data_IF_297295609468
#
_entry.id   IF_297295609468
#
_cell.length_a   1.000
_cell.length_b   1.000
_cell.length_c   1.000
_cell.angle_alpha   90.00
_cell.angle_beta   90.00
_cell.angle_gamma   90.00
#
_symmetry.space_group_name_H-M   'P 1'
#
loop_
_entity.id
_entity.type
_entity.pdbx_description
1 polymer ?
#
# COMPACT_ATOMS: atom_id res chain seq x y z
N UNK A 1 11.75 -71.22 54.51
CA UNK A 1 13.75 -71.06 54.04
C UNK A 1 13.49 -69.93 52.81
N UNK A 2 14.19 -68.71 53.63
CA UNK A 2 13.92 -67.43 52.85
C UNK A 2 14.05 -67.62 51.53
N UNK A 3 13.80 -67.04 50.67
CA UNK A 3 14.38 -66.73 48.89
C UNK A 3 14.63 -65.27 49.20
N UNK A 4 16.06 -64.90 48.75
CA UNK A 4 16.49 -63.48 48.52
C UNK A 4 15.83 -62.83 47.18
N UNK A 5 15.29 -61.63 47.39
CA UNK A 5 14.97 -60.37 46.70
C UNK A 5 15.69 -60.19 45.88
N UNK A 6 16.22 -59.98 44.52
CA UNK A 6 17.21 -59.31 43.81
C UNK A 6 16.21 -58.70 43.05
N UNK A 7 16.39 -57.85 42.63
CA UNK A 7 15.75 -57.01 41.58
C UNK A 7 16.64 -56.65 40.43
N UNK A 8 16.54 -56.80 39.17
CA UNK A 8 17.47 -56.44 38.05
C UNK A 8 16.53 -54.82 37.97
N UNK A 9 17.80 -53.57 38.18
CA UNK A 9 17.09 -52.47 37.48
C UNK A 9 17.92 -52.55 35.67
N UNK A 10 16.86 -52.52 34.74
CA UNK A 10 16.67 -52.42 33.46
C UNK A 10 16.68 -51.32 33.13
N UNK A 11 17.52 -50.45 32.67
CA UNK A 11 17.42 -49.18 32.09
C UNK A 11 17.45 -49.02 30.31
N UNK A 12 16.78 -49.17 29.72
CA UNK A 12 16.56 -49.55 28.03
C UNK A 12 15.67 -48.67 27.48
N UNK A 13 16.33 -47.74 26.74
CA UNK A 13 15.22 -46.47 26.48
C UNK A 13 13.90 -46.84 25.59
N UNK A 14 13.29 -46.66 26.20
CA UNK A 14 11.86 -46.52 25.53
C UNK A 14 11.67 -45.28 24.43
N UNK A 15 11.86 -45.90 22.99
CA UNK A 15 11.37 -44.81 22.04
C UNK A 15 9.89 -45.19 22.15
N UNK A 16 9.16 -44.29 22.19
CA UNK A 16 7.73 -44.30 22.00
C UNK A 16 7.76 -43.02 21.67
N UNK A 17 7.43 -43.34 20.22
CA UNK A 17 6.85 -41.94 19.39
C UNK A 17 5.20 -41.42 19.26
N UNK A 18 5.25 -41.03 19.89
CA UNK A 18 3.90 -40.28 20.59
C UNK A 18 3.43 -39.73 19.07
N UNK A 19 2.65 -40.49 18.46
CA UNK A 19 1.69 -39.61 17.62
C UNK A 19 0.21 -38.65 18.40
N UNK A 20 0.64 -37.95 18.62
CA UNK A 20 -0.49 -36.86 18.87
C UNK A 20 -0.90 -36.07 17.96
N UNK A 21 -2.19 -36.34 17.74
CA UNK A 21 -3.14 -35.58 16.53
C UNK A 21 -3.65 -34.35 17.73
N UNK A 22 -2.92 -33.36 17.60
CA UNK A 22 -2.80 -31.98 18.30
C UNK A 22 -3.22 -30.79 16.71
N UNK A 23 -4.61 -31.18 16.07
CA UNK A 23 -4.92 -29.50 15.61
C UNK A 23 -5.11 -28.21 16.61
N UNK A 24 -3.58 -27.97 16.94
CA UNK A 24 -3.53 -26.59 17.40
C UNK A 24 -3.10 -25.69 16.60
N UNK A 25 -3.57 -24.68 15.99
CA UNK A 25 -3.41 -23.53 15.81
C UNK A 25 -1.72 -22.96 15.30
N UNK A 26 -2.01 -22.51 14.28
CA UNK A 26 -0.30 -22.10 13.36
C UNK A 26 0.34 -21.00 14.11
N UNK A 27 1.91 -21.19 14.61
CA UNK A 27 2.22 -19.91 14.78
C UNK A 27 2.70 -19.26 13.98
N UNK A 28 2.14 -18.18 13.48
CA UNK A 28 2.26 -17.13 13.11
C UNK A 28 2.74 -17.04 11.39
N UNK A 29 1.67 -17.28 10.90
CA UNK A 29 1.59 -16.81 9.52
C UNK A 29 2.06 -15.19 9.57
N UNK A 30 3.35 -14.57 9.86
CA UNK A 30 3.55 -13.35 9.13
C UNK A 30 3.38 -12.90 8.26
N UNK A 31 2.00 -12.58 8.11
CA UNK A 31 1.43 -11.48 7.09
C UNK A 31 2.22 -10.54 7.10
N UNK A 32 3.00 -10.26 6.55
CA UNK A 32 3.93 -9.37 6.38
C UNK A 32 2.98 -7.24 5.47
N UNK A 33 1.92 -7.32 5.33
CA UNK A 33 1.09 -7.05 5.03
C UNK A 33 1.55 -5.19 5.29
N UNK A 34 1.92 -4.29 4.66
CA UNK A 34 2.21 -2.86 4.94
C UNK A 34 1.18 -2.65 5.87
N UNK A 35 1.11 -1.90 6.91
CA UNK A 35 0.24 -1.13 8.01
C UNK A 35 0.28 -0.24 7.54
N UNK A 36 -1.03 1.14 8.31
CA UNK A 36 -1.03 2.28 8.62
C UNK A 36 -0.97 3.16 7.14
N UNK A 37 -1.63 1.92 5.75
CA UNK A 37 -1.04 2.82 4.44
C UNK A 37 -1.68 4.14 4.45
N UNK A 38 -1.44 4.82 4.03
CA UNK A 38 -2.24 6.77 3.72
C UNK A 38 -1.60 7.17 2.70
N UNK A 39 -2.08 8.29 2.32
CA UNK A 39 -1.41 9.25 1.61
C UNK A 39 -1.62 10.63 1.95
N UNK A 40 -0.07 11.58 1.95
CA UNK A 40 -0.26 12.91 2.25
C UNK A 40 0.13 13.88 1.04
N UNK A 41 0.36 15.08 1.32
CA UNK A 41 0.98 16.35 0.24
C UNK A 41 0.64 15.61 -1.37
N UNK A 42 -0.64 15.47 -1.52
CA UNK A 42 -1.59 14.90 -2.99
C UNK A 42 -1.78 16.75 -3.19
N UNK A 43 -1.44 16.74 -4.63
CA UNK A 43 -1.29 17.48 -5.35
C UNK A 43 -1.78 17.25 -7.03
N UNK A 44 -1.56 18.50 -7.56
CA UNK A 44 -2.16 17.95 -8.98
C UNK A 44 -1.56 16.88 -9.65
N UNK A 45 -0.25 16.87 -9.38
CA UNK A 45 0.86 16.11 -10.20
C UNK A 45 1.43 14.64 -9.16
N UNK A 46 0.90 14.99 -8.42
CA UNK A 46 2.02 13.93 -7.19
C UNK A 46 0.95 13.54 -5.93
N UNK A 47 1.59 12.55 -5.64
CA UNK A 47 1.13 12.48 -4.19
C UNK A 47 2.08 11.86 -2.97
N UNK A 48 2.44 11.50 -1.79
CA UNK A 48 3.01 10.77 -0.77
C UNK A 48 2.26 9.91 -0.72
N UNK A 49 2.68 8.62 -0.97
CA UNK A 49 2.53 7.46 -0.03
C UNK A 49 3.15 6.85 1.05
N UNK A 50 2.47 6.50 2.11
CA UNK A 50 3.18 6.25 3.70
C UNK A 50 2.92 5.23 4.08
N UNK A 51 3.70 4.30 4.57
CA UNK A 51 3.24 2.61 5.35
C UNK A 51 3.80 3.05 6.24
N UNK A 52 3.57 1.50 7.01
CA UNK A 52 4.70 1.34 8.10
C UNK A 52 5.23 -0.23 8.36
N UNK A 53 5.93 -0.72 8.47
CA UNK A 53 5.89 -2.39 8.57
C UNK A 53 5.61 -2.98 10.23
N UNK A 54 4.35 -4.18 10.00
CA UNK A 54 3.80 -4.10 11.52
C UNK A 54 5.14 -5.06 12.39
N UNK A 55 6.37 -5.29 11.78
CA UNK A 55 7.56 -5.76 12.92
C UNK A 55 8.56 -5.06 12.77
N UNK A 56 9.58 -5.15 13.61
CA UNK A 56 10.63 -4.02 13.63
C UNK A 56 11.50 -4.53 12.25
N UNK A 57 12.16 -3.55 11.61
CA UNK A 57 13.15 -4.03 10.59
C UNK A 57 13.97 -4.38 11.28
N UNK A 58 14.16 -6.23 10.81
CA UNK A 58 15.88 -5.93 10.66
C UNK A 58 16.47 -5.39 9.11
N UNK A 59 17.28 -4.63 9.44
CA UNK A 59 17.41 -3.63 8.34
C UNK A 59 18.15 -3.93 7.03
N UNK A 60 17.41 -4.89 6.52
CA UNK A 60 18.20 -5.84 5.65
C UNK A 60 17.37 -6.19 4.86
N UNK A 61 16.19 -6.14 4.92
CA UNK A 61 15.25 -6.20 3.36
C UNK A 61 13.51 -6.63 3.79
N UNK A 62 12.71 -5.64 3.94
CA UNK A 62 11.43 -6.20 3.24
C UNK A 62 11.01 -4.96 2.59
N UNK A 63 11.27 -5.21 1.40
CA UNK A 63 11.06 -4.41 0.19
C UNK A 63 9.54 -4.63 -0.32
N UNK A 64 9.03 -3.63 -0.37
CA UNK A 64 6.92 -3.19 -0.57
C UNK A 64 7.75 -2.73 -2.20
N UNK A 65 6.61 -3.55 -3.04
CA UNK A 65 6.07 -2.69 -4.05
C UNK A 65 4.72 -1.70 -4.10
N UNK A 66 4.27 -0.75 -4.90
CA UNK A 66 3.43 0.15 -4.32
C UNK A 66 2.63 -0.06 -6.38
N UNK A 67 1.72 -0.63 -6.32
CA UNK A 67 0.85 -0.88 -7.53
C UNK A 67 -0.51 0.42 -7.59
N UNK A 68 -0.46 1.31 -8.13
CA UNK A 68 -0.81 2.57 -8.60
C UNK A 68 -2.36 2.19 -9.91
N UNK A 69 -3.16 2.40 -9.47
CA UNK A 69 -4.49 2.50 -10.59
C UNK A 69 -5.25 3.44 -10.68
N UNK A 70 -5.33 4.37 -11.69
CA UNK A 70 -6.20 5.23 -12.20
C UNK A 70 -8.14 4.73 -12.34
N UNK A 71 -8.69 5.51 -11.86
CA UNK A 71 -10.24 4.96 -12.02
C UNK A 71 -10.36 5.10 -13.43
N UNK A 72 -11.25 3.60 -13.87
CA UNK A 72 -11.39 3.75 -14.96
C UNK A 72 -10.18 2.95 -16.21
N UNK A 73 -8.93 2.73 -15.31
CA UNK A 73 -7.96 2.20 -16.30
C UNK A 73 -6.94 0.93 -15.18
N UNK A 74 -5.81 0.42 -15.94
CA UNK A 74 -5.43 -0.97 -15.57
C UNK A 74 -4.31 -0.11 -14.04
N UNK A 75 -4.11 -1.05 -13.17
CA UNK A 75 -2.69 -1.10 -12.81
C UNK A 75 -1.96 -1.07 -13.34
N UNK A 76 -0.70 -0.07 -12.33
CA UNK A 76 0.61 -0.21 -12.92
C UNK A 76 1.96 -0.33 -11.64
N UNK A 77 2.69 -1.07 -11.96
CA UNK A 77 3.70 -1.00 -10.73
C UNK A 77 4.79 0.24 -10.77
N UNK A 78 4.48 0.86 -9.45
CA UNK A 78 4.76 2.32 -10.08
C UNK A 78 6.54 2.23 -8.77
N UNK A 79 6.16 1.68 -8.13
CA UNK A 79 7.54 0.91 -7.06
C UNK A 79 7.57 -0.36 -7.20
N UNK A 80 9.13 -0.70 -7.32
CA UNK A 80 9.32 -2.10 -7.27
C UNK A 80 10.93 -2.29 -6.68
N UNK A 81 10.27 -2.89 -5.35
CA UNK A 81 11.74 -3.00 -4.80
C UNK A 81 12.02 -4.40 -4.39
N UNK A 82 10.66 -5.08 -4.39
CA UNK A 82 10.69 -6.53 -4.24
C UNK A 82 11.58 -7.57 -4.25
N UNK A 83 11.74 -7.42 -6.43
CA UNK A 83 12.53 -7.96 -6.92
C UNK A 83 13.68 -7.41 -6.74
N UNK A 84 14.33 -6.73 -6.53
CA UNK A 84 15.77 -5.87 -6.38
C UNK A 84 15.38 -5.19 -7.59
N UNK A 85 14.55 -4.91 -8.96
CA UNK A 85 14.34 -4.34 -9.81
C UNK A 85 14.23 -3.17 -9.73
N UNK A 86 14.70 -2.01 -8.84
CA UNK A 86 14.61 -0.92 -8.54
C UNK A 86 14.95 -0.32 -9.67
N UNK A 87 13.92 0.80 -10.35
CA UNK A 87 14.11 1.45 -11.57
C UNK A 87 13.73 3.05 -10.85
N UNK A 88 13.00 2.81 -9.79
CA UNK A 88 12.13 4.35 -9.93
C UNK A 88 12.51 4.88 -8.51
N UNK A 89 12.42 6.12 -8.32
CA UNK A 89 12.99 7.42 -7.06
C UNK A 89 12.82 6.99 -6.17
N UNK A 90 13.61 7.29 -5.23
CA UNK A 90 14.16 6.57 -3.65
C UNK A 90 12.99 6.85 -3.10
N UNK A 91 13.17 5.99 -2.36
CA UNK A 91 12.02 5.92 -0.93
C UNK A 91 12.81 6.74 0.31
N UNK A 92 12.18 6.94 1.54
CA UNK A 92 12.50 6.86 2.38
C UNK A 92 11.96 6.43 3.63
N UNK A 93 12.85 5.99 4.93
CA UNK A 93 12.09 5.75 5.67
C UNK A 93 12.64 6.33 7.50
N UNK A 94 11.91 6.85 7.87
CA UNK A 94 11.91 7.58 9.33
C UNK A 94 12.74 6.49 10.47
N UNK A 95 13.19 6.83 11.70
CA UNK A 95 13.64 6.35 12.92
C UNK A 95 12.33 5.38 13.04
N UNK A 96 11.20 5.87 13.12
CA UNK A 96 9.73 5.42 13.68
C UNK A 96 9.46 4.43 12.49
N UNK A 97 10.10 4.28 11.83
CA UNK A 97 9.80 2.73 10.68
C UNK A 97 8.63 3.28 10.12
N UNK A 98 8.23 4.42 9.92
CA UNK A 98 7.09 4.96 8.64
C UNK A 98 8.08 5.55 7.26
N UNK A 99 7.83 4.59 6.44
CA UNK A 99 8.38 4.60 5.45
C UNK A 99 7.58 5.46 4.22
N UNK A 100 7.63 6.33 3.41
CA UNK A 100 6.91 6.76 2.20
C UNK A 100 7.86 6.99 0.90
N UNK A 101 6.82 6.75 -0.02
CA UNK A 101 7.46 6.80 -1.49
C UNK A 101 6.75 8.29 -2.46
N UNK A 102 7.16 9.05 -2.74
CA UNK A 102 6.77 10.40 -4.01
C UNK A 102 6.60 9.78 -5.09
N UNK A 103 4.54 9.46 -5.65
CA UNK A 103 4.30 9.38 -6.50
C UNK A 103 4.35 10.83 -7.55
N UNK A 104 4.46 10.63 -8.94
CA UNK A 104 4.81 11.82 -9.18
C UNK A 104 4.05 11.55 -11.19
N UNK A 105 4.20 12.49 -11.66
CA UNK A 105 3.03 12.50 -13.18
C UNK A 105 1.58 11.99 -13.09
N UNK A 106 0.61 12.35 -11.65
CA UNK A 106 -0.66 12.08 -11.65
C UNK A 106 -1.19 13.10 -12.95
N UNK A 107 -2.76 12.21 -13.51
CA UNK A 107 -3.17 13.36 -13.70
C UNK A 107 -4.50 14.45 -13.39
N UNK A 108 -4.28 15.66 -13.31
CA UNK A 108 -4.83 16.02 -12.67
C UNK A 108 -6.57 16.05 -12.00
N UNK A 109 -7.12 16.05 -11.18
CA UNK A 109 -8.60 15.41 -11.11
C UNK A 109 -8.84 14.17 -11.04
N UNK A 110 -8.55 13.10 -11.19
CA UNK A 110 -8.00 11.64 -11.08
C UNK A 110 -8.42 11.03 -9.91
N UNK A 111 -9.37 10.18 -10.03
CA UNK A 111 -8.86 9.16 -8.68
C UNK A 111 -8.06 8.21 -9.07
N UNK A 112 -7.35 7.78 -7.87
CA UNK A 112 -6.47 6.97 -7.99
C UNK A 112 -6.82 5.99 -6.86
N UNK A 113 -6.74 4.96 -6.95
CA UNK A 113 -5.96 3.99 -6.00
C UNK A 113 -4.48 3.37 -6.17
N UNK A 114 -4.23 3.23 -4.36
CA UNK A 114 -2.88 2.95 -4.25
C UNK A 114 -2.63 1.36 -3.54
N UNK A 115 -2.17 0.32 -3.96
CA UNK A 115 -2.15 -0.71 -2.84
C UNK A 115 -0.08 -0.98 -2.64
N UNK A 116 -0.24 -1.27 -1.58
CA UNK A 116 1.03 -1.14 -1.26
C UNK A 116 1.40 -2.83 -0.54
N UNK A 117 2.20 -3.12 -1.04
CA UNK A 117 2.23 -4.76 -1.03
C UNK A 117 4.02 -5.03 -0.87
N UNK A 118 4.08 -6.42 0.73
CA UNK A 118 5.10 -7.07 0.52
C UNK A 118 5.19 -7.88 -0.64
N UNK A 119 5.75 -7.69 -1.35
CA UNK A 119 5.66 -8.97 -2.62
C UNK A 119 7.00 -10.36 -2.23
N UNK A 120 6.60 -11.02 -3.29
CA UNK A 120 7.01 -11.98 -3.68
C UNK A 120 8.74 -11.97 -4.54
N UNK A 121 9.97 -12.41 -4.08
CA UNK A 121 11.03 -12.21 -4.40
C UNK A 121 11.04 -12.09 -5.88
N UNK A 122 10.40 -13.13 -6.18
CA UNK A 122 10.23 -13.37 -7.62
C UNK A 122 9.50 -12.69 -9.02
N UNK A 123 7.93 -12.26 -8.92
CA UNK A 123 7.46 -11.28 -9.27
C UNK A 123 7.39 -9.84 -8.87
N UNK A 124 6.72 -8.85 -9.37
CA UNK A 124 7.04 -7.33 -9.23
C UNK A 124 5.20 -6.88 -9.18
N UNK A 125 4.83 -6.36 -8.55
CA UNK A 125 3.61 -5.48 -8.09
C UNK A 125 2.90 -6.25 -7.06
N UNK A 126 1.49 -5.69 -6.97
CA UNK A 126 0.48 -6.43 -5.62
C UNK A 126 -0.45 -7.16 -6.36
N UNK A 127 -0.75 -7.65 -7.58
CA UNK A 127 -1.30 -8.78 -8.21
C UNK A 127 -1.20 -10.25 -7.18
N UNK A 128 -2.82 -10.78 -7.46
CA UNK A 128 -2.69 -12.09 -6.67
C UNK A 128 -1.60 -13.14 -6.68
N UNK A 129 -0.75 -13.08 -7.84
CA UNK A 129 0.01 -13.69 -7.98
C UNK A 129 1.66 -13.40 -7.44
N UNK A 130 1.67 -12.23 -7.74
CA UNK A 130 3.01 -11.89 -6.46
C UNK A 130 2.86 -12.02 -4.83
N UNK A 131 1.91 -12.01 -4.88
CA UNK A 131 2.08 -12.11 -2.73
C UNK A 131 0.91 -13.23 -3.05
N UNK A 132 1.36 -14.55 -3.31
CA UNK A 132 1.24 -15.95 -3.26
C UNK A 132 1.87 -17.07 -2.42
N UNK A 133 2.82 -16.37 -1.70
CA UNK A 133 3.56 -17.25 -0.62
C UNK A 133 3.56 -16.59 1.08
N UNK A 134 3.10 -17.40 1.93
CA UNK A 134 3.04 -17.39 2.98
C UNK A 134 3.77 -16.30 3.94
N UNK A 135 4.83 -15.67 3.24
CA UNK A 135 4.96 -14.02 3.54
C UNK A 135 4.98 -12.92 2.87
N UNK A 136 3.96 -13.53 1.78
CA UNK A 136 3.61 -11.96 1.19
C UNK A 136 2.09 -11.71 1.40
N UNK A 137 2.34 -10.28 1.46
CA UNK A 137 0.61 -9.85 1.36
C UNK A 137 0.47 -8.30 0.91
N UNK A 138 -0.63 -8.28 0.24
CA UNK A 138 -1.24 -6.62 0.33
C UNK A 138 -1.75 -5.91 1.52
N UNK A 139 -1.82 -4.55 1.77
CA UNK A 139 -2.53 -3.90 2.19
C UNK A 139 -3.80 -3.68 1.59
N UNK A 140 -5.08 -2.86 2.44
CA UNK A 140 -6.34 -2.85 1.58
C UNK A 140 -5.38 -0.92 0.75
N UNK A 141 -6.08 -1.08 -0.04
CA UNK A 141 -6.16 0.15 -1.16
C UNK A 141 -6.40 1.13 -0.58
N UNK A 142 -6.01 2.41 -0.61
CA UNK A 142 -6.21 3.88 -0.64
C UNK A 142 -6.57 4.17 -1.67
N UNK A 143 -7.65 5.44 -1.33
CA UNK A 143 -7.85 5.89 -2.24
C UNK A 143 -7.60 7.15 -2.23
N UNK A 144 -7.13 8.34 -3.31
CA UNK A 144 -6.91 9.45 -3.46
C UNK A 144 -7.43 10.47 -4.71
N UNK A 145 -7.99 11.35 -4.63
CA UNK A 145 -8.30 12.34 -5.93
C UNK A 145 -7.09 13.42 -6.16
N UNK A 146 -6.19 13.43 -7.41
CA UNK A 146 -5.24 14.54 -7.49
C UNK A 146 -6.12 15.79 -7.17
N UNK A 147 -5.04 17.32 -7.26
CA UNK A 147 -6.03 18.09 -6.90
C UNK A 147 -5.96 18.49 -9.02
N UNK A 148 -6.85 19.72 -8.58
CA UNK A 148 -7.20 20.48 -9.78
C UNK A 148 -6.81 22.02 -10.09
N UNK A 149 -6.03 22.07 -10.89
CA UNK A 149 -5.53 23.67 -11.24
C UNK A 149 -6.56 24.38 -11.26
N UNK A 150 -6.21 25.51 -10.23
CA UNK A 150 -7.39 26.60 -10.44
C UNK A 150 -7.46 26.72 -11.84
N UNK A 151 -9.15 27.52 -12.37
CA UNK A 151 -9.55 28.18 -13.21
C UNK A 151 -8.84 29.47 -13.03
N UNK A 152 -8.57 29.88 -14.73
CA UNK A 152 -7.83 30.70 -14.91
C UNK A 152 -8.21 31.66 -15.14
N UNK A 153 -7.99 33.08 -15.77
CA UNK A 153 -8.41 33.94 -16.79
C UNK A 153 -10.24 34.12 -16.62
N UNK A 154 -10.45 34.75 -15.32
CA UNK A 154 -11.66 34.50 -14.44
C UNK A 154 -12.50 36.37 -15.27
N UNK A 155 -13.08 36.13 -15.48
CA UNK A 155 -14.17 37.35 -15.84
C UNK A 155 -15.56 37.64 -15.29
N UNK A 156 -15.95 38.79 -14.88
CA UNK A 156 -17.27 39.10 -15.21
C UNK A 156 -18.05 39.83 -15.50
N UNK A 157 -18.60 39.90 -16.57
CA UNK A 157 -19.16 41.02 -17.54
C UNK A 157 -20.88 41.28 -16.68
N UNK A 158 -20.73 42.29 -16.29
CA UNK A 158 -22.05 42.96 -15.45
C UNK A 158 -22.84 43.58 -17.17
N UNK A 159 -24.03 42.81 -16.48
CA UNK A 159 -25.78 43.29 -17.47
C UNK A 159 -26.05 43.62 -16.33
N UNK A 160 -27.34 44.52 -17.09
CA UNK A 160 -28.43 45.51 -16.16
C UNK A 160 -29.42 44.28 -15.15
N UNK A 161 -29.63 43.26 -15.16
CA UNK A 161 -29.90 42.15 -13.89
C UNK A 161 -28.63 41.14 -13.44
N UNK A 162 -27.76 40.66 -14.38
CA UNK A 162 -27.09 39.11 -14.12
C UNK A 162 -25.56 39.89 -14.78
N UNK A 163 -24.87 38.75 -14.64
CA UNK A 163 -23.60 38.74 -15.11
C UNK A 163 -23.10 37.41 -15.45
N UNK A 164 -22.20 37.79 -16.51
CA UNK A 164 -21.96 36.55 -17.30
C UNK A 164 -20.38 36.32 -16.60
N UNK A 165 -19.73 34.92 -16.34
CA UNK A 165 -18.92 34.41 -16.41
C UNK A 165 -18.52 33.89 -16.85
N UNK A 166 -17.08 33.75 -17.02
CA UNK A 166 -16.17 33.32 -17.88
C UNK A 166 -15.01 32.87 -17.33
N UNK A 167 -14.08 31.70 -17.34
CA UNK A 167 -13.03 31.46 -17.07
C UNK A 167 -12.38 30.04 -17.92
N UNK A 168 -10.88 30.08 -17.74
CA UNK A 168 -10.37 28.92 -18.65
C UNK A 168 -10.62 28.01 -17.86
N UNK A 169 -10.67 26.70 -18.17
CA UNK A 169 -9.70 25.41 -18.05
C UNK A 169 -8.55 25.12 -18.59
N UNK A 170 -7.55 24.71 -17.58
CA UNK A 170 -6.16 25.05 -18.37
C UNK A 170 -5.56 22.98 -18.45
N UNK A 171 -6.46 22.22 -18.02
CA UNK A 171 -6.29 20.83 -18.03
C UNK A 171 -7.32 20.24 -19.50
N UNK A 172 -6.47 19.71 -20.14
CA UNK A 172 -7.78 18.86 -21.06
C UNK A 172 -7.89 17.41 -21.11
N UNK A 173 -6.87 16.83 -19.95
CA UNK A 173 -6.88 15.52 -20.08
C UNK A 173 -8.79 14.87 -19.48
N UNK A 174 -8.68 13.78 -19.23
CA UNK A 174 -9.93 13.59 -18.38
C UNK A 174 -9.61 13.45 -16.96
N UNK A 175 -11.00 13.88 -16.39
CA UNK A 175 -11.17 14.40 -15.28
C UNK A 175 -11.98 13.66 -14.34
N UNK A 176 -11.86 12.45 -13.73
CA UNK A 176 -12.49 11.43 -13.61
C UNK A 176 -13.64 11.94 -12.47
N UNK A 177 -12.79 12.91 -11.18
CA UNK A 177 -13.71 13.47 -10.14
C UNK A 177 -14.03 14.98 -10.31
N UNK A 178 -14.15 15.39 -11.60
CA UNK A 178 -14.89 16.66 -11.48
C UNK A 178 -16.22 17.00 -11.72
N UNK A 179 -16.75 17.29 -10.33
CA UNK A 179 -18.24 17.04 -10.32
C UNK A 179 -18.66 18.14 -10.68
N UNK A 180 -18.01 19.64 -10.70
CA UNK A 180 -18.75 21.10 -11.01
C UNK A 180 -17.61 22.14 -10.52
N UNK A 181 -17.55 23.60 -10.61
CA UNK A 181 -17.19 24.46 -10.58
C UNK A 181 -18.28 25.33 -8.91
N UNK A 182 -17.21 25.52 -8.30
CA UNK A 182 -18.08 26.47 -6.82
C UNK A 182 -17.69 27.89 -7.33
N UNK A 183 -18.48 28.81 -7.44
CA UNK A 183 -19.01 30.33 -7.96
C UNK A 183 -19.75 30.40 -6.87
N UNK A 184 -18.89 31.67 -5.73
CA UNK A 184 -19.14 32.67 -4.70
C UNK A 184 -19.22 34.36 -5.25
N UNK A 185 -20.33 34.58 -4.73
CA UNK A 185 -20.56 36.03 -4.39
C UNK A 185 -20.64 36.82 -3.42
N UNK A 186 -20.33 38.05 -2.98
CA UNK A 186 -20.92 38.83 -1.65
C UNK A 186 -21.40 40.10 -2.48
N UNK A 187 -22.28 40.82 -1.89
CA UNK A 187 -23.30 41.85 -1.98
C UNK A 187 -22.64 42.49 -1.08
#
# INVERSE_FOLDING_TARGET
MRLNLVIPLLVAGLMFGAASNMVDFAPEAYAHAPIVVNATNVNETTADIHWAHPNPMNNTSMPVDIDRTPQGGSATTILNNSTGGFTGAAFSCDSAKTCFFRDTGLSQGTVYSYTVCHGDTRESGCAAGAINTTNAAAADAIWVVSKFTAPGNFTVTPNDTSADLSWDHWYTGNMTALDGYQVQYKS
#
